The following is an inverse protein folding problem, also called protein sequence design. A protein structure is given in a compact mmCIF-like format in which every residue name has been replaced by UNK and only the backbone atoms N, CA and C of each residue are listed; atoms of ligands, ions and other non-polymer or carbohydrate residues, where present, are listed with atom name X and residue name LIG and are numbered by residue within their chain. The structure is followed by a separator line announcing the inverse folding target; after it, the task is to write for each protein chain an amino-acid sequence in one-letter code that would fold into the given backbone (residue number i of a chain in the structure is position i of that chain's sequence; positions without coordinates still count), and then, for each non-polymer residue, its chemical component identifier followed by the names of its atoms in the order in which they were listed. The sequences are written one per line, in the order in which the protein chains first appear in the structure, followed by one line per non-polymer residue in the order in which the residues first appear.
data_IF_066976733505
#
_entry.id   IF_066976733505
#
_cell.length_a   1.000
_cell.length_b   1.000
_cell.length_c   1.000
_cell.angle_alpha   90.00
_cell.angle_beta   90.00
_cell.angle_gamma   90.00
#
_symmetry.space_group_name_H-M   'P 1'
#
loop_
_entity.id
_entity.type
_entity.pdbx_description
1 polymer ?
#
# COMPACT_ATOMS: atom_id res chain seq x y z
N UNK A 1 -32.57 -5.35 -19.38
CA UNK A 1 -31.30 -6.20 -19.55
C UNK A 1 -30.30 -5.14 -18.69
N UNK A 2 -30.19 -4.12 -18.82
CA UNK A 2 -29.75 -3.15 -17.80
C UNK A 2 -29.37 -3.22 -16.27
N UNK A 3 -30.44 -3.31 -16.02
CA UNK A 3 -30.69 -3.37 -14.37
C UNK A 3 -29.68 -4.01 -13.74
N UNK A 4 -29.36 -5.76 -14.31
CA UNK A 4 -28.86 -6.79 -13.96
C UNK A 4 -27.23 -6.63 -13.82
N UNK A 5 -27.05 -5.62 -15.05
CA UNK A 5 -25.62 -5.19 -15.06
C UNK A 5 -25.36 -4.66 -14.19
N UNK A 6 -26.21 -3.28 -13.51
CA UNK A 6 -25.68 -2.26 -12.77
C UNK A 6 -25.96 -2.68 -10.94
N UNK A 7 -26.43 -3.58 -11.29
CA UNK A 7 -26.75 -4.45 -9.59
C UNK A 7 -25.25 -5.70 -9.63
N UNK A 8 -24.96 -6.13 -10.42
CA UNK A 8 -23.27 -6.27 -10.57
C UNK A 8 -22.38 -5.81 -10.42
N UNK A 9 -22.35 -4.46 -10.95
CA UNK A 9 -21.29 -3.41 -11.01
C UNK A 9 -21.71 -2.82 -9.74
N UNK A 10 -22.41 -2.57 -8.78
CA UNK A 10 -22.17 -2.09 -7.23
C UNK A 10 -21.83 -2.90 -6.67
N UNK A 11 -22.57 -4.12 -6.56
CA UNK A 11 -21.61 -5.16 -5.97
C UNK A 11 -20.29 -5.19 -5.90
N UNK A 12 -19.33 -5.73 -7.39
CA UNK A 12 -18.28 -5.73 -7.81
C UNK A 12 -17.96 -4.40 -6.79
N UNK A 13 -18.27 -3.04 -7.20
CA UNK A 13 -17.75 -1.90 -6.44
C UNK A 13 -17.05 -1.85 -4.99
N UNK A 14 -18.67 -2.50 -4.22
CA UNK A 14 -18.74 -2.97 -2.66
C UNK A 14 -17.66 -3.72 -2.29
N UNK A 15 -17.58 -4.76 -2.70
CA UNK A 15 -16.73 -5.95 -3.02
C UNK A 15 -14.78 -5.65 -3.08
N UNK A 16 -14.70 -4.77 -3.56
CA UNK A 16 -13.85 -3.92 -4.23
C UNK A 16 -13.48 -2.78 -2.99
N UNK A 17 -14.24 -2.24 -2.57
CA UNK A 17 -13.99 -0.97 -1.77
C UNK A 17 -13.83 -1.34 -0.22
N UNK A 18 -14.51 -2.56 0.19
CA UNK A 18 -14.01 -3.88 1.44
C UNK A 18 -12.59 -4.25 1.42
N UNK A 19 -12.34 -5.30 0.00
CA UNK A 19 -11.58 -5.54 0.10
C UNK A 19 -9.95 -4.90 0.16
N UNK A 20 -10.03 -3.57 -0.58
CA UNK A 20 -9.20 -2.53 -0.06
C UNK A 20 -9.00 -1.91 1.13
N UNK A 21 -10.19 -1.48 1.81
CA UNK A 21 -10.04 -1.50 3.36
C UNK A 21 -8.98 -2.53 4.15
N UNK A 22 -9.58 -3.84 3.76
CA UNK A 22 -8.70 -5.09 4.31
C UNK A 22 -7.34 -4.83 4.20
N UNK A 23 -7.14 -4.87 2.66
CA UNK A 23 -5.59 -4.20 2.24
C UNK A 23 -4.70 -3.41 3.51
N UNK A 24 -5.33 -2.14 3.41
CA UNK A 24 -5.11 -1.28 3.90
C UNK A 24 -4.54 -1.67 5.36
N UNK A 25 -5.89 -1.66 6.50
CA UNK A 25 -5.60 -2.94 7.95
C UNK A 25 -4.62 -3.79 7.49
N UNK A 26 -4.10 -4.94 6.83
CA UNK A 26 -3.37 -5.79 6.72
C UNK A 26 -1.68 -5.28 6.70
N UNK A 27 -1.82 -4.30 5.35
CA UNK A 27 -0.56 -3.40 5.55
C UNK A 27 0.06 -2.40 6.57
N UNK A 28 -0.83 -2.25 7.30
CA UNK A 28 -0.55 -0.98 8.39
C UNK A 28 0.28 -2.46 9.47
N UNK A 29 -0.70 -3.20 9.86
CA UNK A 29 -0.45 -4.19 10.76
C UNK A 29 0.83 -4.98 10.39
N UNK A 30 1.39 -5.67 8.87
CA UNK A 30 2.44 -5.66 8.90
C UNK A 30 3.72 -4.41 9.18
N UNK A 31 3.52 -3.46 8.73
CA UNK A 31 4.33 -2.41 8.76
C UNK A 31 4.69 -2.22 10.51
N UNK A 32 3.25 -2.12 11.18
CA UNK A 32 3.76 -2.20 12.44
C UNK A 32 4.33 -2.96 12.99
N UNK A 33 4.73 -4.51 12.85
CA UNK A 33 4.96 -6.02 13.13
C UNK A 33 6.92 -5.21 12.76
N UNK A 34 6.72 -5.19 11.47
CA UNK A 34 7.97 -5.21 11.21
C UNK A 34 9.19 -4.15 12.11
N UNK A 35 8.16 -2.76 12.47
CA UNK A 35 8.82 -2.07 12.95
C UNK A 35 9.00 -2.20 14.39
N UNK A 36 8.36 -3.27 15.13
CA UNK A 36 8.48 -3.75 16.03
C UNK A 36 9.64 -4.70 16.31
N UNK A 37 9.32 -5.62 15.19
CA UNK A 37 11.21 -6.46 14.84
C UNK A 37 12.16 -5.76 15.11
N UNK A 38 11.71 -4.71 14.71
CA UNK A 38 13.25 -3.76 14.17
C UNK A 38 13.62 -3.14 15.35
N UNK A 39 12.47 -2.93 16.18
CA UNK A 39 13.17 -2.39 17.40
C UNK A 39 13.49 -2.86 18.28
N UNK A 40 13.15 -4.26 18.67
CA UNK A 40 13.50 -5.92 19.42
C UNK A 40 14.50 -5.99 19.23
N UNK A 41 14.86 -6.23 17.62
CA UNK A 41 16.28 -6.75 17.22
C UNK A 41 17.36 -5.15 17.67
N UNK A 42 17.61 -4.02 17.89
CA UNK A 42 18.27 -3.07 17.87
C UNK A 42 18.30 -3.13 19.13
N UNK A 43 17.37 -3.31 20.15
CA UNK A 43 17.35 -2.99 21.69
C UNK A 43 17.96 -4.50 22.62
N UNK A 44 17.83 -5.68 22.04
CA UNK A 44 18.28 -7.04 22.19
C UNK A 44 19.20 -7.40 21.77
N UNK A 45 20.21 -7.65 22.42
CA UNK A 45 22.03 -8.15 22.41
C UNK A 45 21.74 -9.58 21.60
N UNK A 46 20.78 -10.24 22.10
CA UNK A 46 20.26 -12.22 22.65
C UNK A 46 20.79 -12.19 20.93
N UNK A 47 19.24 -11.24 20.14
CA UNK A 47 18.39 -11.41 19.22
C UNK A 47 19.23 -10.98 18.13
N UNK A 48 20.14 -9.92 18.12
CA UNK A 48 20.89 -9.46 17.69
C UNK A 48 22.51 -10.61 17.07
N UNK A 49 22.84 -10.81 17.96
CA UNK A 49 23.50 -11.89 18.08
C UNK A 49 23.36 -12.86 17.17
N UNK A 50 22.35 -13.82 18.16
CA UNK A 50 21.11 -14.80 16.99
C UNK A 50 21.13 -14.60 15.69
N UNK A 51 20.50 -13.55 15.66
CA UNK A 51 20.53 -13.34 14.18
C UNK A 51 21.27 -13.12 13.07
N UNK A 52 22.72 -12.71 13.56
CA UNK A 52 23.83 -12.78 12.98
C UNK A 52 24.60 -13.77 12.79
N UNK A 53 24.26 -15.16 13.75
CA UNK A 53 24.46 -16.28 13.26
C UNK A 53 23.84 -16.98 12.68
N UNK A 54 22.74 -16.84 12.78
CA UNK A 54 21.49 -18.04 11.90
C UNK A 54 21.28 -17.35 10.38
N UNK A 55 21.11 -16.05 10.39
CA UNK A 55 20.55 -15.49 9.19
C UNK A 55 21.76 -15.04 8.60
N UNK A 56 22.82 -14.62 9.28
CA UNK A 56 24.16 -13.98 8.26
C UNK A 56 23.59 -12.91 8.35
N UNK A 57 24.51 -12.51 6.66
CA UNK A 57 24.37 -10.89 6.21
C UNK A 57 22.76 -10.26 6.27
N UNK A 58 21.98 -11.00 5.84
CA UNK A 58 20.58 -10.90 5.57
C UNK A 58 19.91 -10.04 7.10
N UNK A 59 20.73 -10.33 7.67
CA UNK A 59 20.20 -9.94 9.60
C UNK A 59 20.17 -8.30 9.38
N UNK A 60 20.96 -7.66 8.30
CA UNK A 60 20.64 -6.32 8.09
C UNK A 60 19.15 -5.97 7.80
N UNK A 61 18.31 -6.81 7.41
CA UNK A 61 17.11 -6.18 7.30
C UNK A 61 16.30 -5.87 8.37
N UNK A 62 16.44 -6.45 9.32
CA UNK A 62 15.96 -6.09 10.50
C UNK A 62 16.62 -5.01 11.58
N UNK A 63 17.28 -4.91 10.89
CA UNK A 63 17.72 -2.95 11.50
C UNK A 63 17.06 -2.38 11.47
N UNK A 64 15.79 -2.38 10.95
CA UNK A 64 14.51 -1.26 10.21
C UNK A 64 14.79 -0.65 8.83
N UNK A 65 15.54 -1.24 7.76
CA UNK A 65 15.91 -1.45 6.52
C UNK A 65 14.54 -1.85 6.28
N UNK A 66 14.28 -3.16 6.07
CA UNK A 66 12.88 -4.19 5.64
C UNK A 66 11.62 -2.93 6.02
N UNK A 67 11.64 -2.52 6.94
CA UNK A 67 10.36 -1.36 7.51
C UNK A 67 10.57 -0.02 6.53
N UNK A 68 11.89 0.25 6.67
CA UNK A 68 12.05 1.23 6.18
C UNK A 68 11.31 1.28 4.29
N UNK A 69 11.85 0.23 3.42
CA UNK A 69 11.66 -0.34 2.19
C UNK A 69 9.77 -0.81 2.32
N UNK A 70 10.11 -1.24 3.16
CA UNK A 70 8.10 -1.83 2.52
C UNK A 70 7.22 -0.37 3.24
N UNK A 71 7.69 0.70 4.25
CA UNK A 71 6.84 2.07 4.12
C UNK A 71 7.15 2.81 3.06
N UNK A 72 8.48 2.58 2.22
CA UNK A 72 8.62 3.19 0.84
C UNK A 72 7.95 3.08 -0.33
N UNK A 73 7.80 1.65 -0.29
CA UNK A 73 6.81 0.80 -1.43
C UNK A 73 5.50 1.10 -0.90
N UNK A 74 4.77 1.52 0.19
CA UNK A 74 3.60 1.79 0.41
C UNK A 74 3.33 3.03 -0.05
N UNK A 75 4.39 4.03 0.27
CA UNK A 75 4.06 5.26 -0.02
C UNK A 75 3.79 5.59 -1.54
N UNK A 76 5.00 5.11 -2.59
CA UNK A 76 5.25 5.24 -3.63
C UNK A 76 4.08 4.98 -4.24
N UNK A 77 3.58 3.82 -3.89
CA UNK A 77 1.82 3.48 -4.71
C UNK A 77 0.99 4.44 -4.70
N UNK A 78 1.22 4.48 -2.78
CA UNK A 78 -0.29 5.81 -2.48
C UNK A 78 -0.16 7.30 -3.70
N UNK A 79 1.57 7.55 -3.59
CA UNK A 79 1.44 8.62 -4.45
C UNK A 79 1.35 8.57 -6.54
N UNK A 80 1.56 7.35 -6.54
CA UNK A 80 1.59 6.88 -7.63
C UNK A 80 -0.08 7.15 -8.08
N UNK A 81 -0.97 6.37 -7.39
CA UNK A 81 -2.39 6.12 -7.21
C UNK A 81 -3.07 7.80 -7.39
N UNK A 82 -2.58 8.16 -6.21
CA UNK A 82 -3.13 9.65 -6.29
C UNK A 82 -3.05 10.68 -7.70
N UNK A 83 -1.77 10.55 -7.62
CA UNK A 83 -1.29 10.96 -9.70
C UNK A 83 -2.06 10.71 -10.47
N UNK A 84 -2.38 9.36 -10.63
CA UNK A 84 -3.08 8.77 -11.59
C UNK A 84 -4.57 9.31 -11.58
N UNK A 85 -5.35 9.27 -10.24
CA UNK A 85 -6.26 10.01 -10.30
C UNK A 85 -6.71 11.44 -10.72
N UNK A 86 -5.77 12.36 -10.04
CA UNK A 86 -5.31 13.94 -10.63
C UNK A 86 -5.46 14.03 -11.94
N UNK A 87 -4.40 13.24 -12.88
CA UNK A 87 -4.99 13.29 -14.51
C UNK A 87 -5.71 12.96 -15.38
N UNK A 88 -6.22 11.78 -14.39
CA UNK A 88 -7.51 11.03 -14.74
C UNK A 88 -8.89 12.42 -14.75
N UNK A 89 -8.96 13.08 -13.96
CA UNK A 89 -9.95 14.14 -13.45
C UNK A 89 -9.32 15.71 -14.56
N UNK A 90 -8.15 15.70 -14.69
CA UNK A 90 -7.73 17.18 -15.77
C UNK A 90 -8.62 16.50 -17.35
N UNK A 91 -7.95 15.08 -18.07
CA UNK A 91 -9.00 14.71 -18.72
C UNK A 91 -10.33 14.82 -19.59
N UNK A 92 -10.82 14.89 -18.21
CA UNK A 92 -12.21 15.09 -18.30
C UNK A 92 -12.70 16.18 -18.27
N UNK A 93 -12.02 17.01 -17.84
CA UNK A 93 -12.42 18.64 -17.73
C UNK A 93 -12.02 19.10 -18.93
N UNK A 94 -11.29 18.70 -19.54
CA UNK A 94 -10.69 18.88 -20.72
C UNK A 94 -10.88 18.30 -22.04
N UNK A 95 -11.75 17.28 -21.72
CA UNK A 95 -13.21 16.87 -22.87
C UNK A 95 -14.29 17.52 -22.55
N UNK A 96 -14.66 17.66 -21.27
CA UNK A 96 -16.23 18.93 -21.10
C UNK A 96 -16.11 20.20 -21.65
N UNK A 97 -15.21 20.77 -21.86
CA UNK A 97 -14.80 22.26 -22.03
C UNK A 97 -14.56 22.11 -23.28
N UNK A 98 -14.44 21.12 -24.42
CA UNK A 98 -13.93 20.88 -25.85
C UNK A 98 -15.66 20.59 -26.12
N UNK A 99 -16.53 19.87 -25.12
CA UNK A 99 -18.04 19.55 -25.79
C UNK A 99 -18.74 21.10 -25.56
N UNK A 100 -18.65 21.72 -24.25
CA UNK A 100 -19.31 23.01 -24.09
C UNK A 100 -18.94 24.24 -25.45
N UNK A 101 -17.66 24.29 -25.63
CA UNK A 101 -17.23 25.22 -27.00
C UNK A 101 -17.25 24.79 -28.17
N UNK A 102 -18.57 23.92 -28.16
CA UNK A 102 -19.08 23.43 -29.83
C UNK A 102 -20.69 23.62 -29.68
#
# INVERSE_FOLDING_TARGET
MSDRLDLEQLKRKEFAKRTRWLVWVESSVILGLLVWVSLEYQNNLFLESWAKTNIGPVSFLLNGTLAGLYAGTMLGYFVARYVERRTGEGKTLETLRKKTVR
#
